data_IF_472260023816
#
_entry.id   IF_472260023816
#
_cell.length_a   1.000
_cell.length_b   1.000
_cell.length_c   1.000
_cell.angle_alpha   90.00
_cell.angle_beta   90.00
_cell.angle_gamma   90.00
#
_symmetry.space_group_name_H-M   'P 1'
#
loop_
_entity.id
_entity.type
_entity.pdbx_description
1 polymer ?
#
# COMPACT_ATOMS: atom_id res chain seq x y z
N UNK A 1 0.43 -17.03 -57.10
CA UNK A 1 0.52 -15.71 -56.62
C UNK A 1 0.34 -15.93 -55.18
N UNK A 2 2.13 -14.90 -54.91
CA UNK A 2 2.53 -14.66 -53.70
C UNK A 2 1.62 -14.66 -52.16
N UNK A 3 1.40 -15.50 -51.22
CA UNK A 3 1.48 -15.14 -50.08
C UNK A 3 1.85 -13.60 -49.56
N UNK A 4 0.80 -12.70 -48.87
CA UNK A 4 1.68 -11.03 -48.41
C UNK A 4 1.26 -11.86 -46.60
N UNK A 5 1.37 -12.70 -46.18
CA UNK A 5 1.08 -12.39 -44.89
C UNK A 5 2.07 -11.69 -44.39
N UNK A 6 1.21 -9.94 -44.27
CA UNK A 6 2.23 -9.52 -43.32
C UNK A 6 2.63 -9.53 -41.76
N UNK A 7 3.76 -10.07 -41.76
CA UNK A 7 4.69 -10.14 -40.46
C UNK A 7 4.43 -8.86 -39.16
N UNK A 8 3.22 -8.20 -39.03
CA UNK A 8 3.51 -7.62 -38.12
C UNK A 8 3.97 -8.15 -36.87
N UNK A 9 5.07 -7.28 -36.31
CA UNK A 9 5.51 -7.71 -35.10
C UNK A 9 4.24 -7.88 -34.17
N UNK A 10 3.69 -9.05 -33.43
CA UNK A 10 3.39 -9.21 -32.25
C UNK A 10 3.16 -7.89 -31.11
N UNK A 11 2.79 -6.87 -31.21
CA UNK A 11 3.15 -5.67 -31.10
C UNK A 11 2.15 -6.12 -29.86
N UNK A 12 3.07 -5.37 -28.35
CA UNK A 12 2.70 -5.53 -26.79
C UNK A 12 1.04 -4.99 -27.14
N UNK A 13 0.14 -5.82 -27.51
CA UNK A 13 -1.17 -5.54 -27.44
C UNK A 13 -1.73 -5.59 -25.68
N UNK A 14 -2.20 -4.68 -25.38
CA UNK A 14 -3.06 -4.14 -24.00
C UNK A 14 -2.20 -4.88 -22.84
N UNK A 15 -1.75 -3.83 -22.62
CA UNK A 15 -1.19 -3.98 -21.04
C UNK A 15 -1.97 -2.47 -20.41
N UNK A 16 -3.19 -2.95 -19.66
CA UNK A 16 -3.75 -2.08 -19.00
C UNK A 16 -3.35 -1.30 -18.46
N UNK A 17 -3.62 0.18 -18.12
CA UNK A 17 -2.34 0.90 -17.11
C UNK A 17 -2.75 0.35 -15.89
N UNK A 18 -1.79 1.12 -15.25
CA UNK A 18 -1.53 0.75 -13.57
C UNK A 18 -3.32 1.21 -12.69
N UNK A 19 -3.52 2.31 -13.56
CA UNK A 19 -4.69 3.06 -12.88
C UNK A 19 -6.34 2.29 -13.28
N UNK A 20 -6.28 1.85 -14.00
CA UNK A 20 -7.52 0.77 -13.99
C UNK A 20 -6.99 -0.82 -13.81
N UNK A 21 -5.64 -1.24 -13.69
CA UNK A 21 -5.48 -2.23 -13.34
C UNK A 21 -5.75 -2.46 -11.60
N UNK A 22 -5.70 -0.98 -11.08
CA UNK A 22 -6.05 -0.82 -9.25
C UNK A 22 -7.85 -1.21 -9.04
N UNK A 23 -8.73 -0.77 -10.08
CA UNK A 23 -10.16 -1.08 -10.15
C UNK A 23 -10.30 -2.07 -10.40
N UNK A 24 -10.07 -3.14 -10.90
CA UNK A 24 -10.16 -4.22 -11.47
C UNK A 24 -9.89 -5.57 -10.59
N UNK A 25 -10.28 -6.39 -9.80
CA UNK A 25 -9.41 -7.68 -9.43
C UNK A 25 -8.91 -8.55 -10.35
N UNK A 26 -8.19 -9.14 -10.29
CA UNK A 26 -7.66 -10.29 -10.75
C UNK A 26 -8.20 -11.59 -11.01
N UNK A 27 -9.41 -11.78 -9.93
CA UNK A 27 -10.27 -13.34 -10.28
C UNK A 27 -11.22 -12.60 -10.67
N UNK A 28 -11.44 -13.77 -11.82
CA UNK A 28 -12.99 -13.80 -12.79
C UNK A 28 -14.50 -13.48 -11.41
N UNK A 29 -14.28 -14.39 -10.05
CA UNK A 29 -15.20 -14.40 -9.17
C UNK A 29 -15.64 -13.32 -8.68
N UNK A 30 -14.89 -12.13 -8.58
CA UNK A 30 -14.95 -10.87 -7.71
C UNK A 30 -15.22 -9.74 -8.99
N UNK A 31 -16.75 -9.63 -9.28
CA UNK A 31 -17.44 -8.91 -10.11
C UNK A 31 -16.86 -6.86 -9.52
N UNK A 32 -17.07 -6.45 -10.68
CA UNK A 32 -17.16 -4.82 -10.03
C UNK A 32 -17.50 -4.23 -8.58
N UNK A 33 -19.09 -4.34 -9.04
CA UNK A 33 -19.98 -4.11 -7.84
C UNK A 33 -19.33 -4.73 -6.75
N UNK A 34 -19.37 -5.97 -6.55
CA UNK A 34 -18.23 -6.48 -5.13
C UNK A 34 -17.22 -6.35 -4.97
N UNK A 35 -16.12 -5.82 -6.00
CA UNK A 35 -15.16 -4.96 -5.61
C UNK A 35 -15.17 -3.70 -4.93
N UNK A 36 -16.04 -2.79 -5.33
CA UNK A 36 -16.12 -1.64 -4.66
C UNK A 36 -17.16 -1.73 -3.32
N UNK A 37 -17.88 -2.95 -3.05
CA UNK A 37 -18.32 -2.71 -1.87
C UNK A 37 -17.04 -3.41 -0.83
N UNK A 38 -16.38 -4.30 -1.17
CA UNK A 38 -14.59 -4.96 -0.13
C UNK A 38 -14.14 -3.71 -0.33
N UNK A 39 -13.96 -2.85 -1.03
CA UNK A 39 -13.06 -1.86 -0.81
C UNK A 39 -13.21 -0.82 -0.32
N UNK A 40 -14.88 -0.37 0.16
CA UNK A 40 -15.66 0.33 0.84
C UNK A 40 -15.44 -0.31 2.14
N UNK A 41 -15.33 -1.44 2.24
CA UNK A 41 -15.55 -2.00 3.82
C UNK A 41 -14.32 -1.27 4.33
N UNK A 42 -13.20 -2.21 3.32
CA UNK A 42 -11.67 -2.48 4.07
C UNK A 42 -11.08 -0.51 4.41
N UNK A 43 -11.45 0.46 3.16
CA UNK A 43 -11.28 1.45 3.55
C UNK A 43 -12.03 2.37 4.68
N UNK A 44 -13.04 1.98 5.20
CA UNK A 44 -14.12 2.69 6.02
C UNK A 44 -13.12 1.81 7.49
N UNK A 45 -12.67 0.52 7.30
CA UNK A 45 -12.31 -0.18 8.39
C UNK A 45 -11.38 0.57 8.92
N UNK A 46 -10.34 0.67 7.85
CA UNK A 46 -8.74 1.36 8.08
C UNK A 46 -8.67 2.91 8.35
N UNK A 47 -10.10 3.56 7.95
CA UNK A 47 -10.11 5.42 8.53
C UNK A 47 -10.65 4.96 10.39
N UNK A 48 -11.37 4.33 10.29
CA UNK A 48 -12.10 4.36 11.76
C UNK A 48 -10.98 3.81 12.65
N UNK A 49 -10.36 2.87 12.22
CA UNK A 49 -9.16 2.04 13.41
C UNK A 49 -8.11 2.58 12.74
N UNK A 50 -7.80 3.84 11.97
CA UNK A 50 -6.61 4.49 12.19
C UNK A 50 -6.82 6.00 13.01
N UNK A 51 -7.75 6.46 13.12
CA UNK A 51 -8.35 7.09 14.16
C UNK A 51 -8.74 6.92 15.67
N UNK A 52 -9.13 5.62 15.72
CA UNK A 52 -8.96 4.87 17.10
C UNK A 52 -7.78 4.80 17.77
N UNK A 53 -6.84 4.48 17.03
CA UNK A 53 -5.75 3.70 17.64
C UNK A 53 -4.56 5.48 17.25
N UNK A 54 -4.57 5.98 16.84
CA UNK A 54 -3.87 7.47 16.88
C UNK A 54 -4.88 8.17 18.08
N UNK A 55 -5.97 8.26 18.41
CA UNK A 55 -6.25 8.71 19.74
C UNK A 55 -5.97 7.67 20.76
N UNK A 56 -6.25 6.65 20.97
CA UNK A 56 -5.89 6.03 22.00
C UNK A 56 -3.96 6.27 22.26
N UNK A 57 -3.55 6.27 20.97
CA UNK A 57 -1.85 6.15 21.53
C UNK A 57 -1.34 7.50 22.03
N UNK A 58 -2.11 8.42 21.52
CA UNK A 58 -2.34 10.41 21.89
C UNK A 58 -2.70 10.55 23.18
N UNK A 59 -3.04 9.65 23.42
CA UNK A 59 -4.11 10.12 25.13
C UNK A 59 -3.73 9.10 26.93
N UNK A 60 -3.43 8.02 25.95
CA UNK A 60 -3.36 6.60 26.66
C UNK A 60 -1.96 6.02 26.71
N UNK A 61 -1.64 6.36 25.76
CA UNK A 61 0.37 5.80 26.13
C UNK A 61 1.55 6.95 26.41
N UNK A 62 2.64 7.14 26.76
CA UNK A 62 3.93 7.61 26.89
C UNK A 62 4.34 8.29 25.83
N UNK A 63 3.66 7.87 24.66
CA UNK A 63 4.15 8.73 23.13
C UNK A 63 3.86 9.92 23.34
N UNK A 64 2.22 10.04 23.75
CA UNK A 64 1.91 11.60 23.50
C UNK A 64 1.98 12.33 21.79
N UNK A 65 2.26 13.15 21.79
CA UNK A 65 2.59 13.47 20.49
C UNK A 65 3.36 12.78 19.68
N UNK A 66 4.31 11.53 20.20
CA UNK A 66 5.40 11.00 19.27
C UNK A 66 4.55 9.82 18.13
N UNK A 67 3.16 10.09 18.75
CA UNK A 67 2.55 8.90 17.88
C UNK A 67 2.00 9.23 16.42
N UNK A 68 2.35 10.69 16.10
CA UNK A 68 2.25 10.94 14.95
C UNK A 68 3.86 11.07 13.78
N UNK A 69 4.86 10.79 14.87
CA UNK A 69 5.87 10.26 14.15
C UNK A 69 6.60 8.67 14.09
N UNK A 70 5.97 7.55 14.42
CA UNK A 70 5.89 7.22 14.23
C UNK A 70 5.72 5.92 13.15
N UNK A 71 6.50 4.88 12.82
CA UNK A 71 6.95 4.55 11.26
C UNK A 71 5.26 3.75 11.06
N UNK A 72 4.83 3.07 12.11
CA UNK A 72 3.94 1.79 12.09
C UNK A 72 2.61 2.80 12.04
N UNK A 73 2.51 3.89 12.20
CA UNK A 73 1.26 5.14 12.12
C UNK A 73 1.38 5.93 10.87
N UNK A 74 2.91 6.49 10.77
CA UNK A 74 2.49 6.56 9.13
C UNK A 74 2.40 5.36 8.04
N UNK A 75 2.53 4.36 8.03
CA UNK A 75 2.61 3.43 7.57
C UNK A 75 0.98 2.84 7.44
N UNK A 76 0.47 2.85 8.42
CA UNK A 76 -0.99 3.03 8.93
C UNK A 76 -2.07 3.51 7.49
N UNK A 77 -1.15 5.13 7.72
CA UNK A 77 -2.14 6.79 7.17
C UNK A 77 -1.76 6.31 6.00
N UNK A 78 -0.23 5.75 5.34
CA UNK A 78 -0.26 5.70 3.55
C UNK A 78 -1.56 4.92 3.42
N UNK A 79 -1.46 3.32 3.99
CA UNK A 79 -2.04 2.46 3.79
C UNK A 79 -3.81 3.19 3.59
N UNK A 80 -4.16 3.44 4.60
CA UNK A 80 -5.55 4.24 4.48
C UNK A 80 -5.60 4.92 3.44
N UNK A 81 -5.13 6.35 3.21
CA UNK A 81 -4.42 6.67 1.71
C UNK A 81 -4.64 5.99 0.90
N UNK A 82 -4.37 5.15 0.54
CA UNK A 82 -4.37 4.20 -0.68
C UNK A 82 -5.38 3.49 -0.95
N UNK A 83 -5.79 2.86 -0.06
CA UNK A 83 -7.33 1.98 0.05
C UNK A 83 -8.78 3.26 0.07
N UNK A 84 -8.50 4.44 0.41
CA UNK A 84 -9.60 5.48 -0.03
C UNK A 84 -9.32 5.94 -1.47
N UNK A 85 -7.92 6.20 -2.09
CA UNK A 85 -7.82 6.38 -3.19
C UNK A 85 -8.41 5.32 -4.36
N UNK A 86 -7.88 4.25 -3.91
CA UNK A 86 -8.46 2.91 -4.51
C UNK A 86 -9.76 2.85 -4.58
N UNK A 87 -10.21 3.18 -3.82
CA UNK A 87 -12.33 3.18 -3.48
C UNK A 87 -12.79 4.56 -4.65
N UNK A 88 -12.19 5.45 -4.11
CA UNK A 88 -12.67 6.42 -5.13
C UNK A 88 -12.57 6.50 -6.54
N UNK A 89 -11.32 5.71 -7.08
CA UNK A 89 -11.24 5.39 -8.19
C UNK A 89 -11.91 4.12 -9.07
N UNK A 90 -12.07 2.96 -8.17
CA UNK A 90 -12.62 1.93 -8.51
C UNK A 90 -14.40 2.59 -8.41
N UNK A 91 -14.81 3.04 -7.53
CA UNK A 91 -16.27 3.60 -7.63
C UNK A 91 -16.78 4.51 -8.98
N UNK A 92 -15.74 5.34 -8.94
CA UNK A 92 -15.97 6.63 -10.17
C UNK A 92 -15.60 5.84 -11.77
N UNK A 93 -14.72 4.28 -11.51
CA UNK A 93 -14.45 3.38 -12.63
C UNK A 93 -15.86 3.29 -13.10
N UNK A 94 -16.97 2.40 -12.04
CA UNK A 94 -17.75 1.85 -11.93
C UNK A 94 -18.96 2.74 -12.71
N UNK A 95 -19.22 4.05 -12.32
CA UNK A 95 -20.48 4.94 -12.38
C UNK A 95 -19.89 6.00 -13.49
N UNK A 96 -19.15 6.00 -13.41
CA UNK A 96 -18.44 7.30 -14.32
C UNK A 96 -17.15 6.75 -15.56
N UNK A 97 -17.72 5.94 -16.05
CA UNK A 97 -16.12 5.32 -17.38
C UNK A 97 -16.43 5.41 -18.41
N UNK A 98 -16.75 7.18 -18.88
CA UNK A 98 -15.97 7.64 -20.22
C UNK A 98 -16.39 9.17 -19.56
N UNK A 99 -14.85 9.98 -19.76
CA UNK A 99 -14.67 11.19 -19.36
C UNK A 99 -15.78 11.69 -20.71
N UNK A 100 -16.72 12.54 -20.14
CA UNK A 100 -17.67 12.63 -21.32
C UNK A 100 -17.04 14.15 -21.91
N UNK A 101 -16.73 14.10 -23.48
CA UNK A 101 -16.08 15.58 -24.57
C UNK A 101 -17.18 16.44 -23.91
N UNK A 102 -18.00 16.99 -22.41
CA UNK A 102 -19.12 17.79 -22.23
C UNK A 102 -18.29 18.95 -22.32
N UNK A 103 -19.12 20.08 -22.24
CA UNK A 103 -18.10 21.13 -21.82
C UNK A 103 -17.78 21.78 -20.82
N UNK A 104 -16.72 21.66 -20.15
CA UNK A 104 -15.99 22.43 -18.95
C UNK A 104 -16.92 22.72 -17.81
N UNK A 105 -17.58 22.40 -16.96
CA UNK A 105 -18.00 22.37 -15.55
C UNK A 105 -17.51 22.35 -14.27
N UNK A 106 -18.00 22.68 -12.96
CA UNK A 106 -17.71 22.49 -12.23
C UNK A 106 -17.80 20.91 -11.37
N UNK A 107 -18.51 20.60 -11.96
CA UNK A 107 -19.14 18.79 -11.91
C UNK A 107 -17.85 17.94 -12.47
N UNK A 108 -17.88 18.61 -13.77
CA UNK A 108 -16.46 17.69 -14.77
C UNK A 108 -15.29 17.95 -14.59
N UNK A 109 -15.02 18.88 -13.47
CA UNK A 109 -13.94 19.02 -12.65
C UNK A 109 -13.73 18.29 -11.39
N UNK A 110 -14.95 18.31 -10.91
CA UNK A 110 -15.11 17.15 -9.52
C UNK A 110 -14.37 15.82 -9.92
N UNK A 111 -15.42 15.84 -11.18
CA UNK A 111 -15.61 13.87 -11.48
C UNK A 111 -13.96 13.97 -12.34
N UNK A 112 -13.38 14.66 -12.79
CA UNK A 112 -11.81 14.52 -13.36
C UNK A 112 -10.73 14.39 -12.41
N UNK A 113 -10.99 15.11 -11.49
CA UNK A 113 -10.12 15.11 -10.14
C UNK A 113 -10.28 13.33 -9.17
N UNK A 114 -11.50 13.06 -9.37
CA UNK A 114 -12.16 11.99 -8.58
C UNK A 114 -11.97 10.71 -9.51
N UNK A 115 -11.90 10.58 -10.62
CA UNK A 115 -11.35 9.17 -11.68
C UNK A 115 -9.80 9.45 -11.66
N UNK A 116 -9.44 8.01 -12.01
CA UNK A 116 -8.48 7.85 -12.33
C UNK A 116 -7.45 8.14 -13.18
N UNK A 117 -6.00 8.88 -13.08
CA UNK A 117 -5.36 9.33 -14.22
C UNK A 117 -5.49 8.90 -15.24
N UNK A 118 -5.55 9.89 -16.35
CA UNK A 118 -5.42 10.07 -17.53
C UNK A 118 -4.44 8.43 -18.00
N UNK A 119 -4.88 7.82 -18.84
CA UNK A 119 -4.28 6.74 -19.27
C UNK A 119 -2.81 6.52 -20.33
N UNK A 120 -1.86 7.76 -20.05
CA UNK A 120 -1.37 7.88 -20.74
C UNK A 120 -0.07 7.15 -21.01
N UNK A 121 0.56 6.41 -21.18
CA UNK A 121 1.35 5.07 -20.83
C UNK A 121 2.91 5.51 -20.29
N UNK A 122 3.73 6.73 -20.73
CA UNK A 122 4.59 7.34 -21.09
C UNK A 122 4.45 8.54 -19.67
N UNK A 123 3.53 8.41 -18.71
CA UNK A 123 3.97 9.86 -17.73
C UNK A 123 4.37 9.13 -16.17
N UNK A 124 5.47 10.27 -15.94
CA UNK A 124 5.80 10.25 -14.42
C UNK A 124 4.79 9.86 -13.14
N UNK A 125 3.61 10.19 -13.62
CA UNK A 125 2.14 9.32 -12.48
C UNK A 125 2.40 8.33 -12.20
N UNK A 126 2.59 7.39 -13.37
CA UNK A 126 2.38 6.37 -13.64
C UNK A 126 3.45 5.56 -12.43
N UNK A 127 4.66 6.02 -12.78
CA UNK A 127 6.27 5.67 -11.79
C UNK A 127 5.48 5.71 -10.23
N UNK A 128 5.37 7.24 -10.23
CA UNK A 128 5.06 7.83 -8.83
C UNK A 128 4.40 6.76 -8.13
N UNK A 129 3.07 6.71 -8.73
CA UNK A 129 1.12 5.90 -8.31
C UNK A 129 2.47 4.26 -8.02
N UNK A 130 3.14 3.92 -9.12
CA UNK A 130 3.52 2.74 -8.81
C UNK A 130 4.73 2.53 -7.51
N UNK A 131 4.89 3.15 -7.22
CA UNK A 131 6.17 3.72 -5.79
C UNK A 131 5.44 3.88 -4.73
N UNK A 132 4.48 4.65 -4.88
CA UNK A 132 3.44 5.10 -3.85
C UNK A 132 2.05 3.25 -3.65
N UNK A 133 1.74 2.86 -4.32
CA UNK A 133 1.16 1.27 -3.94
C UNK A 133 2.72 0.34 -3.39
N UNK A 134 3.49 0.51 -4.43
CA UNK A 134 4.65 -0.42 -3.15
C UNK A 134 4.73 -0.33 -2.13
N UNK A 135 4.89 1.02 -1.69
CA UNK A 135 5.05 1.74 -0.41
C UNK A 135 3.99 1.42 0.93
N UNK A 136 2.62 1.66 0.48
CA UNK A 136 1.99 1.29 0.67
C UNK A 136 1.29 -0.18 1.43
N UNK A 137 1.38 -1.32 0.53
CA UNK A 137 1.92 -2.62 0.79
C UNK A 137 2.78 -2.94 1.14
N UNK A 138 4.03 -2.31 1.31
CA UNK A 138 5.71 -2.71 1.80
C UNK A 138 5.96 -2.74 3.32
N UNK A 139 5.62 -0.91 3.71
CA UNK A 139 5.45 -0.86 4.77
C UNK A 139 4.93 -1.05 6.05
N UNK A 140 3.47 -1.32 5.54
CA UNK A 140 3.17 -2.65 6.57
C UNK A 140 3.61 -3.85 7.45
N UNK A 141 4.09 -4.80 6.68
CA UNK A 141 4.78 -5.92 6.20
C UNK A 141 5.76 -5.52 7.37
N UNK A 142 6.58 -4.39 6.88
CA UNK A 142 7.61 -4.15 7.95
C UNK A 142 7.50 -3.35 8.99
N UNK A 143 6.19 -3.07 9.25
CA UNK A 143 6.37 -2.36 10.48
C UNK A 143 5.91 -3.64 11.85
N UNK A 144 5.19 -4.45 10.98
CA UNK A 144 4.55 -5.73 11.11
C UNK A 144 5.24 -6.95 12.20
N UNK A 145 6.68 -6.82 10.99
CA UNK A 145 8.13 -7.43 11.53
C UNK A 145 8.61 -6.81 12.43
N UNK A 146 8.95 -5.55 12.18
CA UNK A 146 9.65 -4.89 13.19
C UNK A 146 8.60 -4.63 14.73
N UNK A 147 7.41 -4.89 14.55
CA UNK A 147 7.16 -4.76 16.00
C UNK A 147 7.13 -6.14 16.50
N UNK A 148 6.74 -7.50 15.70
CA UNK A 148 6.79 -8.57 16.42
C UNK A 148 8.19 -9.46 16.39
N UNK A 149 9.17 -9.26 15.47
CA UNK A 149 10.78 -9.79 15.45
C UNK A 149 11.28 -9.01 16.44
N UNK A 150 11.17 -7.95 16.31
CA UNK A 150 12.45 -6.69 17.07
C UNK A 150 11.55 -6.03 18.62
N UNK A 151 10.52 -5.72 18.35
CA UNK A 151 9.80 -4.66 19.48
C UNK A 151 9.52 -5.36 20.91
N UNK A 152 9.04 -6.08 20.41
CA UNK A 152 8.03 -7.24 21.53
C UNK A 152 9.01 -7.66 22.12
N UNK A 153 10.24 -8.69 21.36
CA UNK A 153 11.33 -9.62 22.30
C UNK A 153 11.95 -9.00 23.11
N UNK A 154 12.57 -7.23 22.67
CA UNK A 154 13.26 -6.49 23.24
C UNK A 154 12.80 -5.80 24.31
N UNK A 155 11.41 -5.66 24.97
CA UNK A 155 10.51 -5.51 25.53
C UNK A 155 10.45 -3.80 25.42
N UNK A 156 10.34 -3.15 23.90
CA UNK A 156 10.56 -1.75 24.01
C UNK A 156 9.38 -1.58 23.13
N UNK A 157 8.10 -2.48 22.73
CA UNK A 157 6.83 -2.18 22.44
C UNK A 157 6.27 -1.35 23.16
N UNK A 158 5.27 -0.52 23.03
CA UNK A 158 4.51 0.65 23.57
C UNK A 158 3.44 -0.01 23.96
N UNK A 159 2.39 -1.53 23.73
CA UNK A 159 2.24 -2.20 24.29
C UNK A 159 3.12 -3.74 24.68
N UNK A 160 3.63 -4.24 25.85
CA UNK A 160 3.92 -5.03 25.80
C UNK A 160 3.58 -6.37 25.36
N UNK A 161 4.15 -7.46 24.90
CA UNK A 161 3.79 -8.48 24.36
C UNK A 161 2.60 -9.48 25.06
N UNK A 162 3.70 -9.15 26.85
CA UNK A 162 3.08 -10.25 28.00
C UNK A 162 1.58 -9.09 28.30
N UNK A 163 1.09 -7.99 28.03
CA UNK A 163 -0.08 -6.92 27.99
C UNK A 163 -1.14 -6.62 26.93
N UNK A 164 -0.28 -7.65 25.53
CA UNK A 164 -1.40 -7.63 24.29
C UNK A 164 -2.39 -8.47 24.76
N UNK A 165 -2.44 -9.69 25.08
CA UNK A 165 -3.31 -10.11 25.34
C UNK A 165 -4.58 -10.42 26.52
N UNK A 166 -5.52 -10.28 27.04
CA UNK A 166 -6.32 -10.14 28.44
C UNK A 166 -6.35 -8.99 29.04
N UNK A 167 -5.67 -8.15 28.74
CA UNK A 167 -5.38 -6.78 29.73
C UNK A 167 -5.81 -5.66 29.16
N UNK A 168 -7.18 -5.77 28.95
CA UNK A 168 -8.26 -4.47 28.12
C UNK A 168 -8.34 -5.10 26.68
N UNK A 169 -9.29 -4.98 26.48
CA UNK A 169 -10.60 -5.55 24.77
C UNK A 169 -9.62 -4.32 23.59
N UNK A 170 -9.62 -3.07 23.99
CA UNK A 170 -8.97 -1.75 23.54
C UNK A 170 -7.44 -1.82 22.79
N UNK A 171 -6.50 -2.49 24.23
CA UNK A 171 -5.12 -2.73 24.06
C UNK A 171 -5.10 -3.91 23.06
N UNK A 172 -5.81 -4.95 23.00
CA UNK A 172 -6.09 -6.15 21.84
C UNK A 172 -6.27 -5.89 20.91
N UNK A 173 -7.55 -5.21 20.68
CA UNK A 173 -7.78 -4.39 19.48
C UNK A 173 -6.82 -3.15 18.78
N UNK A 174 -6.00 -2.93 19.06
CA UNK A 174 -4.65 -1.87 19.19
C UNK A 174 -3.29 -2.30 18.39
N UNK A 175 -3.03 -3.28 19.52
CA UNK A 175 -2.52 -4.25 18.68
C UNK A 175 -2.53 -4.76 17.50
N UNK A 176 -3.44 -5.92 17.47
CA UNK A 176 -4.37 -6.71 16.68
C UNK A 176 -4.37 -6.01 15.38
N UNK A 177 -5.12 -4.69 15.40
CA UNK A 177 -5.70 -4.19 14.43
C UNK A 177 -4.64 -3.32 13.31
N UNK A 178 -3.26 -2.82 14.20
CA UNK A 178 -2.26 -1.94 13.65
C UNK A 178 -1.13 -3.16 13.44
N UNK A 179 -0.91 -4.05 13.48
CA UNK A 179 0.05 -5.15 13.12
C UNK A 179 -0.34 -6.46 12.55
N UNK A 180 -1.38 -6.83 12.71
CA UNK A 180 -1.88 -8.01 12.57
C UNK A 180 -3.31 -7.88 11.30
N UNK A 181 -4.38 -7.28 11.47
CA UNK A 181 -5.23 -6.77 10.87
C UNK A 181 -4.73 -5.91 9.19
N UNK A 182 -3.58 -4.87 9.54
CA UNK A 182 -3.10 -4.14 8.82
C UNK A 182 -2.18 -5.06 7.72
N UNK A 183 -1.92 -5.98 8.27
CA UNK A 183 -1.03 -6.99 7.48
C UNK A 183 -1.65 -7.78 6.54
N UNK A 184 -2.81 -8.14 7.37
CA UNK A 184 -3.80 -9.14 6.15
C UNK A 184 -4.38 -8.34 5.33
N UNK A 185 -4.66 -6.80 5.08
CA UNK A 185 -5.30 -5.91 4.10
C UNK A 185 -4.12 -6.03 3.31
N UNK A 186 -3.27 -5.87 3.37
CA UNK A 186 -2.03 -5.83 2.24
C UNK A 186 -2.03 -7.06 1.51
N UNK A 187 -2.10 -8.55 2.39
CA UNK A 187 -2.39 -9.57 1.41
C UNK A 187 -3.58 -9.77 0.58
N UNK A 188 -5.09 -9.02 1.20
CA UNK A 188 -5.66 -9.38 0.35
C UNK A 188 -5.87 -7.71 -0.71
N UNK A 189 -5.46 -6.97 -0.30
CA UNK A 189 -5.39 -5.88 -1.77
C UNK A 189 -3.97 -6.30 -2.62
N UNK A 190 -3.00 -7.11 -2.47
CA UNK A 190 -2.58 -7.78 -3.34
C UNK A 190 -2.71 -9.02 -4.24
N UNK A 191 -3.46 -9.78 -3.51
CA UNK A 191 -3.89 -11.30 -3.84
C UNK A 191 -5.17 -10.80 -4.72
N UNK A 192 -6.39 -10.05 -4.01
CA UNK A 192 -7.76 -10.08 -4.40
C UNK A 192 -7.91 -9.05 -4.94
N UNK A 193 -7.89 -7.64 -4.50
CA UNK A 193 -8.57 -6.73 -4.46
C UNK A 193 -7.66 -5.70 -6.22
N UNK A 194 -6.67 -6.23 -5.82
CA UNK A 194 -6.07 -5.31 -7.51
C UNK A 194 -5.89 -6.17 -8.61
N UNK A 195 -5.46 -6.05 -9.71
CA UNK A 195 -4.84 -6.53 -10.66
C UNK A 195 -3.35 -6.06 -11.43
N UNK A 196 -3.07 -4.77 -10.62
CA UNK A 196 -1.53 -4.43 -10.48
C UNK A 196 -0.48 -5.51 -10.87
N UNK A 197 0.10 -5.09 -11.95
CA UNK A 197 1.11 -5.98 -12.46
C UNK A 197 2.39 -5.61 -11.62
N UNK A 198 3.41 -6.93 -12.00
CA UNK A 198 5.05 -6.40 -11.30
C UNK A 198 5.55 -5.13 -11.58
N UNK A 199 6.01 -4.62 -10.29
CA UNK A 199 6.49 -2.88 -10.41
C UNK A 199 7.68 -3.04 -11.26
N UNK A 200 7.49 -2.32 -12.50
CA UNK A 200 8.92 -2.15 -13.39
C UNK A 200 9.17 -0.78 -13.76
N UNK A 201 10.24 -0.34 -13.78
CA UNK A 201 11.50 -1.10 -13.46
C UNK A 201 11.77 -1.17 -11.73
N UNK A 202 12.17 -2.18 -11.94
CA UNK A 202 12.32 -2.96 -10.22
C UNK A 202 13.50 -1.98 -9.57
N UNK A 203 14.63 -1.38 -10.05
CA UNK A 203 15.41 -0.43 -10.11
C UNK A 203 14.93 1.03 -9.41
N UNK A 204 13.95 1.30 -9.76
CA UNK A 204 13.02 2.57 -9.84
C UNK A 204 11.96 2.26 -8.20
N UNK A 205 11.93 0.83 -7.78
CA UNK A 205 10.98 0.51 -7.02
C UNK A 205 12.18 0.71 -5.74
N UNK A 206 13.11 0.30 -5.88
CA UNK A 206 14.31 -0.33 -4.87
C UNK A 206 14.50 1.20 -4.36
N UNK A 207 15.11 1.79 -5.21
CA UNK A 207 15.65 3.37 -5.00
C UNK A 207 14.84 4.35 -4.63
N UNK A 208 13.44 4.20 -5.13
CA UNK A 208 11.99 5.16 -4.39
C UNK A 208 11.38 4.76 -2.99
N UNK A 209 11.90 3.32 -2.76
CA UNK A 209 11.44 2.54 -1.01
C UNK A 209 12.94 3.25 -0.39
N UNK A 210 13.65 3.06 -0.38
CA UNK A 210 15.40 3.40 0.04
C UNK A 210 15.21 4.52 0.51
N UNK A 211 14.80 5.84 -0.99
CA UNK A 211 14.78 7.23 -0.41
C UNK A 211 13.90 7.52 0.81
N UNK A 212 12.49 6.88 0.47
CA UNK A 212 11.55 7.15 1.44
C UNK A 212 11.14 6.82 2.56
N UNK A 213 11.80 5.51 3.29
CA UNK A 213 12.66 5.00 4.31
C UNK A 213 13.40 5.90 4.76
N UNK A 214 14.45 6.51 4.25
CA UNK A 214 15.54 7.11 4.72
C UNK A 214 15.26 8.82 5.02
N UNK A 215 13.96 8.86 3.97
CA UNK A 215 13.10 10.26 4.17
C UNK A 215 12.36 10.01 6.11
N UNK A 216 11.71 8.85 5.98
CA UNK A 216 11.13 8.67 7.25
C UNK A 216 12.07 8.79 8.29
N UNK A 217 13.01 8.19 8.17
CA UNK A 217 14.58 8.04 9.37
C UNK A 217 14.31 10.42 9.35
N UNK A 218 14.87 10.98 8.89
CA UNK A 218 14.27 12.21 8.54
C UNK A 218 13.45 12.68 9.78
N UNK A 219 12.14 12.21 9.31
CA UNK A 219 10.78 12.75 9.66
C UNK A 219 11.31 12.18 11.05
N UNK A 220 11.10 10.95 11.51
CA UNK A 220 11.45 10.21 12.92
C UNK A 220 12.51 11.42 13.48
N UNK A 221 13.37 12.15 13.88
CA UNK A 221 14.19 12.98 13.74
C UNK A 221 13.71 14.13 13.87
N UNK A 222 12.86 14.79 13.10
CA UNK A 222 12.06 15.80 13.71
C UNK A 222 11.09 15.46 14.91
N UNK A 223 10.31 14.35 14.89
CA UNK A 223 9.64 14.02 15.81
C UNK A 223 10.31 14.38 16.96
N UNK A 224 11.71 13.42 17.25
CA UNK A 224 12.34 13.57 18.45
C UNK A 224 12.91 15.27 18.68
N UNK A 225 13.04 16.03 17.63
CA UNK A 225 13.32 17.71 17.70
C UNK A 225 11.98 17.94 18.87
N UNK A 226 10.46 17.71 18.86
CA UNK A 226 9.44 18.27 19.05
C UNK A 226 8.99 17.62 20.13
N UNK A 227 9.45 16.38 20.76
CA UNK A 227 8.86 15.35 21.65
C UNK A 227 10.03 14.87 22.54
N UNK A 228 11.37 14.86 22.28
CA UNK A 228 12.38 15.23 23.32
C UNK A 228 12.70 13.00 23.66
N UNK A 229 11.79 12.58 22.41
CA UNK A 229 11.71 10.86 22.69
C UNK A 229 11.74 10.54 21.30
N UNK A 230 12.49 9.48 21.28
CA UNK A 230 12.86 8.81 19.69
C UNK A 230 11.61 7.89 19.23
N UNK A 231 10.85 7.73 17.91
CA UNK A 231 10.33 6.97 17.33
C UNK A 231 10.52 5.71 17.76
N UNK A 232 11.61 5.38 17.74
CA UNK A 232 12.63 3.79 17.67
C UNK A 232 13.48 3.43 18.73
N UNK A 233 13.77 2.73 19.29
CA UNK A 233 14.69 2.98 20.08
C UNK A 233 16.43 2.94 19.42
N UNK A 234 15.84 1.79 18.58
CA UNK A 234 17.41 1.54 17.35
C UNK A 234 17.93 2.75 16.82
N UNK A 235 17.27 3.94 16.82
CA UNK A 235 17.56 5.79 16.59
C UNK A 235 18.24 6.33 17.83
N UNK A 236 18.14 5.53 18.42
CA UNK A 236 18.74 6.33 19.82
C UNK A 236 20.15 6.23 20.22
N UNK A 237 21.38 7.35 19.98
CA UNK A 237 22.60 6.83 19.76
C UNK A 237 23.06 7.13 21.68
N UNK A 238 21.77 7.19 22.19
CA UNK A 238 22.43 7.52 24.05
C UNK A 238 22.05 5.83 24.26
N UNK A 239 21.09 5.05 23.85
CA UNK A 239 20.73 3.95 23.94
C UNK A 239 21.51 2.82 23.03
N UNK A 240 22.08 2.85 21.86
CA UNK A 240 22.73 2.24 21.33
C UNK A 240 23.95 3.38 20.78
N UNK A 241 25.19 2.36 20.87
CA UNK A 241 26.23 3.01 19.94
C UNK A 241 26.38 3.82 18.58
N UNK A 242 26.27 4.37 18.20
CA UNK A 242 26.58 5.50 17.05
C UNK A 242 26.59 4.54 15.66
N UNK A 243 27.99 3.46 15.62
CA UNK A 243 27.99 2.23 14.64
C UNK A 243 26.22 1.30 14.81
N UNK A 244 25.67 0.94 16.09
CA UNK A 244 24.57 0.29 16.26
C UNK A 244 23.40 1.41 15.04
N UNK A 245 23.17 2.22 15.70
CA UNK A 245 22.54 3.27 15.33
C UNK A 245 23.17 3.50 13.50
N UNK A 246 23.56 3.47 12.85
CA UNK A 246 23.98 3.73 11.42
C UNK A 246 23.57 1.92 10.98
N UNK A 247 24.01 1.13 11.67
CA UNK A 247 23.74 -0.27 11.12
C UNK A 247 22.67 -0.04 11.08
N UNK A 248 21.52 0.07 11.64
CA UNK A 248 20.05 -0.11 12.15
C UNK A 248 19.77 0.86 10.81
N UNK A 249 19.96 2.06 10.75
CA UNK A 249 19.87 2.72 9.34
C UNK A 249 19.40 2.20 8.21
N UNK A 250 21.03 1.55 7.94
CA UNK A 250 20.74 0.72 6.91
C UNK A 250 20.25 -0.51 6.65
N UNK A 251 20.28 -1.39 7.91
CA UNK A 251 19.33 -2.49 8.16
C UNK A 251 17.67 -2.54 7.77
N UNK A 252 17.14 -1.03 8.10
CA UNK A 252 15.74 -1.11 8.04
C UNK A 252 15.72 -1.11 6.43
N UNK A 253 16.46 0.30 5.73
CA UNK A 253 16.30 0.42 4.29
C UNK A 253 16.48 -1.05 3.78
N UNK A 254 17.07 -1.73 3.83
CA UNK A 254 17.53 -3.61 3.48
C UNK A 254 16.11 -4.25 4.01
N UNK A 255 15.78 -4.54 4.99
CA UNK A 255 14.49 -5.10 4.93
C UNK A 255 12.99 -4.40 4.54
N UNK A 256 13.05 -3.10 4.23
CA UNK A 256 12.27 -2.68 3.52
C UNK A 256 12.33 -3.16 1.63
N UNK A 257 13.35 -3.23 1.44
CA UNK A 257 13.61 -3.92 -0.11
C UNK A 257 13.24 -5.05 -0.09
N UNK A 258 13.49 -6.68 1.09
CA UNK A 258 13.24 -7.92 1.13
C UNK A 258 11.55 -7.86 1.18
N UNK A 259 10.84 -6.63 2.34
CA UNK A 259 9.41 -6.88 2.25
C UNK A 259 9.31 -6.40 0.83
N UNK A 260 9.65 -5.52 0.10
CA UNK A 260 9.31 -5.09 -1.25
C UNK A 260 9.90 -6.69 -2.46
N UNK A 261 10.86 -7.37 -1.93
CA UNK A 261 10.69 -8.92 -2.74
C UNK A 261 9.40 -9.93 -3.07
N UNK A 262 8.69 -9.83 -1.19
CA UNK A 262 8.07 -10.62 -0.59
C UNK A 262 6.65 -10.25 -2.02
N UNK A 263 6.53 -8.92 -1.74
CA UNK A 263 4.84 -7.94 -1.93
C UNK A 263 5.52 -8.67 -3.89
N UNK A 264 6.71 -8.42 -4.28
CA UNK A 264 6.55 -8.77 -5.69
C UNK A 264 6.65 -9.98 -6.21
N UNK A 265 7.18 -11.20 -5.10
CA UNK A 265 7.27 -12.65 -5.47
C UNK A 265 5.45 -13.09 -5.21
N UNK A 266 4.50 -12.22 -4.25
CA UNK A 266 3.00 -13.13 -3.97
C UNK A 266 2.16 -12.32 -5.57
N UNK A 267 2.65 -10.86 -6.09
CA UNK A 267 2.56 -10.88 -6.94
C UNK A 267 2.35 -11.49 -8.38
N UNK A 268 3.82 -11.83 -8.58
CA UNK A 268 4.22 -12.87 -9.35
C UNK A 268 3.64 -13.91 -9.42
N UNK A 269 3.13 -14.44 -8.35
CA UNK A 269 2.23 -15.81 -8.18
C UNK A 269 0.89 -15.57 -8.45
N UNK A 270 0.29 -14.57 -8.27
CA UNK A 270 -0.92 -14.22 -8.20
C UNK A 270 -1.35 -13.93 -10.13
N UNK A 271 -0.11 -13.47 -10.69
CA UNK A 271 0.01 -13.39 -12.38
C UNK A 271 -0.15 -14.54 -13.36
N UNK A 272 0.49 -15.44 -11.86
CA UNK A 272 0.48 -16.44 -12.86
C UNK A 272 -0.41 -17.63 -12.88
N UNK A 273 -1.57 -17.83 -11.47
CA UNK A 273 -2.66 -18.03 -11.26
C UNK A 273 -3.66 -17.74 -11.92
N UNK A 274 -3.79 -16.36 -12.25
CA UNK A 274 -4.68 -15.89 -12.83
C UNK A 274 -4.67 -15.79 -14.21
N UNK A 275 -3.43 -15.71 -15.03
CA UNK A 275 -3.31 -15.94 -16.52
C UNK A 275 -3.76 -17.80 -16.99
N UNK A 276 -3.69 -18.32 -16.12
CA UNK A 276 -4.70 -19.85 -16.32
C UNK A 276 -5.71 -19.37 -16.23
N UNK A 277 -6.77 -18.80 -15.56
CA UNK A 277 -8.16 -18.75 -16.19
C UNK A 277 -8.70 -17.63 -17.26
N UNK A 278 -7.67 -16.62 -17.43
CA UNK A 278 -7.98 -16.11 -18.87
C UNK A 278 -7.85 -16.90 -20.10
N UNK A 279 -6.90 -17.81 -20.01
CA UNK A 279 -6.55 -18.94 -21.31
C UNK A 279 -7.95 -19.64 -21.17
N UNK A 280 -8.63 -20.26 -20.04
CA UNK A 280 -10.06 -20.75 -20.04
C UNK A 280 -11.69 -20.13 -20.88
N UNK A 281 -11.29 -18.46 -20.65
CA UNK A 281 -12.64 -17.80 -21.17
C UNK A 281 -11.85 -17.00 -22.39
N UNK A 282 -11.09 -16.95 -22.74
CA UNK A 282 -10.64 -16.55 -24.39
C UNK A 282 -12.04 -16.77 -25.10
N UNK A 283 -12.94 -16.59 -24.75
CA UNK A 283 -14.20 -16.87 -25.55
C UNK A 283 -15.10 -15.45 -25.20
N UNK A 284 -14.69 -14.68 -24.30
CA UNK A 284 -15.63 -13.03 -23.80
C UNK A 284 -15.08 -12.03 -24.59
N UNK A 285 -16.00 -11.92 -25.94
CA UNK A 285 -16.50 -10.36 -25.99
C UNK A 285 -17.53 -9.73 -24.85
N UNK A 286 -16.71 -9.04 -24.19
CA UNK A 286 -17.56 -8.27 -23.13
C UNK A 286 -16.64 -7.00 -22.38
N UNK A 287 -16.48 -6.11 -23.75
CA UNK A 287 -16.97 -4.94 -23.53
C UNK A 287 -18.25 -4.31 -24.14
N UNK A 288 -18.89 -3.67 -23.56
CA UNK A 288 -20.26 -3.13 -23.96
C UNK A 288 -19.14 -1.78 -25.27
N UNK A 289 -20.04 -2.01 -26.34
CA UNK A 289 -19.35 -0.76 -27.26
C UNK A 289 -19.91 0.21 -27.06
#
# INVERSE_FOLDING_TARGET
MSASTSLLPKNKKDDHPIFLRVCHAPWAGIGQKALVGLRGLTATYMLVSFAMIIDYEAKHTKDGKLAWFKFSNISYGIQTLYHWVTLIWTFMHLHYPHHSTSTPSNASAVQKLLSPPRQNPSTQNRTWFSIFYTVAQTWPLVSTFIHWAILVPKGKATVPGDHTFGHGEFKTFYVISKYGVNCFIVLLEVIFFSSIKRQFPVGAHIVGLSLLTFAYIGWAYIGYIVTDKWAMYFLNHKEMKWEHVIGSWVGFVVLTNIFFAVVYSITATREYLTRKGENKNAGYQQLPN
#
